data_IF_231243781082
#
_entry.id   IF_231243781082
#
_cell.length_a   1.000
_cell.length_b   1.000
_cell.length_c   1.000
_cell.angle_alpha   90.00
_cell.angle_beta   90.00
_cell.angle_gamma   90.00
#
_symmetry.space_group_name_H-M   'P 1'
#
loop_
_entity.id
_entity.type
_entity.pdbx_description
1 polymer ?
#
# COMPACT_ATOMS: atom_id res chain seq x y z
N UNK A 1 20.88 16.45 -13.87
CA UNK A 1 19.71 16.70 -12.61
C UNK A 1 19.32 15.56 -11.62
N UNK A 2 19.71 16.16 -10.13
CA UNK A 2 19.60 14.97 -8.90
C UNK A 2 18.27 14.96 -9.04
N UNK A 3 18.09 13.74 -9.60
CA UNK A 3 16.15 13.45 -8.69
C UNK A 3 16.40 13.36 -7.62
N UNK A 4 15.89 13.92 -7.15
CA UNK A 4 15.89 14.89 -5.16
C UNK A 4 15.46 13.24 -4.96
N UNK A 5 16.21 12.34 -3.92
CA UNK A 5 15.70 11.31 -3.53
C UNK A 5 14.68 11.58 -2.23
N UNK A 6 13.67 10.12 -2.73
CA UNK A 6 12.29 10.26 -1.94
C UNK A 6 12.68 9.53 -0.63
N UNK A 7 12.36 10.43 0.19
CA UNK A 7 11.93 10.10 1.70
C UNK A 7 11.32 10.07 2.73
N UNK A 8 11.33 9.47 4.41
CA UNK A 8 10.41 9.36 4.75
C UNK A 8 10.31 10.26 6.19
N UNK A 9 8.84 10.18 6.56
CA UNK A 9 9.05 10.02 8.07
C UNK A 9 7.44 9.41 8.72
N UNK A 10 7.84 8.73 9.83
CA UNK A 10 6.75 8.34 10.66
C UNK A 10 5.99 9.48 11.74
N UNK A 11 4.79 9.81 11.83
CA UNK A 11 4.57 10.82 12.78
C UNK A 11 3.97 10.00 14.09
N UNK A 12 4.04 10.29 15.17
CA UNK A 12 3.44 9.86 16.46
C UNK A 12 3.73 8.30 16.28
N UNK A 13 4.91 7.74 16.71
CA UNK A 13 5.33 6.15 16.81
C UNK A 13 4.55 5.23 17.80
N UNK A 14 3.92 5.79 18.65
CA UNK A 14 3.29 5.06 19.85
C UNK A 14 1.96 5.21 19.90
N UNK A 15 1.29 5.81 18.86
CA UNK A 15 -0.18 5.80 18.31
C UNK A 15 -0.53 4.84 17.56
N UNK A 16 0.16 3.29 17.34
CA UNK A 16 -0.33 2.32 16.44
C UNK A 16 -0.33 1.52 17.74
N UNK A 17 -1.76 0.88 17.21
CA UNK A 17 -2.48 -0.46 18.48
C UNK A 17 -1.93 -1.67 18.32
N UNK A 18 -0.97 -1.70 16.93
CA UNK A 18 -0.27 -3.03 16.98
C UNK A 18 1.14 -2.94 16.64
N UNK A 19 1.87 -3.82 17.50
CA UNK A 19 3.67 -3.92 16.90
C UNK A 19 3.62 -4.39 15.67
N UNK A 20 2.45 -4.89 14.91
CA UNK A 20 2.92 -5.33 12.93
C UNK A 20 2.53 -4.01 12.78
N UNK A 21 1.72 -2.98 12.83
CA UNK A 21 1.33 -2.01 12.03
C UNK A 21 2.68 -1.59 11.99
N UNK A 22 3.34 -1.20 13.64
CA UNK A 22 4.70 -0.30 14.29
C UNK A 22 5.77 -0.70 13.15
N UNK A 23 5.65 -2.58 12.83
CA UNK A 23 7.10 -2.70 12.11
C UNK A 23 6.78 -2.30 11.03
N UNK A 24 5.57 -2.67 10.22
CA UNK A 24 5.15 -2.39 9.14
C UNK A 24 5.63 -0.92 8.55
N UNK A 25 4.93 0.02 9.01
CA UNK A 25 5.32 1.65 8.99
C UNK A 25 6.68 1.85 9.14
N UNK A 26 7.61 1.01 10.05
CA UNK A 26 8.89 1.52 9.98
C UNK A 26 9.81 0.15 9.10
N UNK A 27 9.37 -0.74 7.88
CA UNK A 27 9.53 -1.11 7.09
C UNK A 27 9.55 -0.16 6.04
N UNK A 28 8.05 0.10 5.64
CA UNK A 28 7.80 1.12 4.43
C UNK A 28 8.88 2.62 4.60
N UNK A 29 9.19 2.91 5.57
CA UNK A 29 10.08 4.23 5.76
C UNK A 29 11.23 4.06 5.36
N UNK A 30 11.45 2.75 6.03
CA UNK A 30 13.33 2.54 4.73
C UNK A 30 13.21 2.50 4.10
N UNK A 31 11.72 1.90 2.83
CA UNK A 31 11.68 2.05 1.48
C UNK A 31 11.47 3.01 0.82
N UNK A 32 11.57 4.22 0.88
CA UNK A 32 10.26 5.24 0.71
C UNK A 32 10.05 4.97 -0.97
N UNK A 33 11.31 4.46 -2.10
CA UNK A 33 11.28 4.11 -3.20
C UNK A 33 9.85 3.10 -3.83
N UNK A 34 9.27 2.57 -2.91
CA UNK A 34 7.81 1.49 -2.83
C UNK A 34 6.98 2.91 -3.32
N UNK A 35 7.06 3.76 -3.04
CA UNK A 35 5.93 4.75 -3.38
C UNK A 35 6.55 6.28 -4.03
N UNK A 36 7.84 5.84 -4.80
CA UNK A 36 8.22 6.12 -6.02
C UNK A 36 7.24 6.98 -7.30
N UNK A 37 6.39 6.18 -7.83
CA UNK A 37 5.55 6.31 -8.84
C UNK A 37 4.14 7.17 -8.44
N UNK A 38 3.92 7.23 -7.08
CA UNK A 38 2.74 8.37 -6.55
C UNK A 38 3.25 9.59 -6.81
N UNK A 39 2.14 10.52 -7.25
CA UNK A 39 2.56 11.86 -7.64
C UNK A 39 2.25 12.62 -6.28
N UNK A 40 2.49 13.98 -6.10
CA UNK A 40 2.26 14.57 -4.79
C UNK A 40 0.33 14.70 -4.52
N UNK A 41 0.27 14.76 -2.99
CA UNK A 41 -0.90 14.43 -2.95
C UNK A 41 -1.85 13.26 -3.02
N UNK A 42 -0.99 12.04 -3.18
CA UNK A 42 -2.05 10.58 -3.37
C UNK A 42 -2.04 10.21 -2.03
N UNK A 43 -2.42 10.02 -1.33
CA UNK A 43 -2.91 10.09 -0.15
C UNK A 43 -3.76 8.60 0.66
N UNK A 44 -3.50 7.72 1.17
CA UNK A 44 -4.11 6.46 1.09
C UNK A 44 -4.11 5.52 2.07
N UNK A 45 -4.96 4.88 2.64
CA UNK A 45 -4.97 4.08 4.39
C UNK A 45 -3.95 2.44 3.42
N UNK A 46 -3.83 2.10 4.70
CA UNK A 46 -3.40 0.82 4.91
C UNK A 46 -4.50 0.44 6.00
N UNK A 47 -5.06 -0.66 5.70
CA UNK A 47 -5.67 -1.61 6.79
C UNK A 47 -5.65 -2.69 7.12
N UNK A 48 -5.23 -3.32 8.33
CA UNK A 48 -5.07 -4.61 8.63
C UNK A 48 -5.56 -5.78 9.13
N UNK A 49 -5.81 -6.42 8.85
CA UNK A 49 -7.03 -7.69 8.89
C UNK A 49 -6.93 -8.85 9.59
N UNK A 50 -7.15 -9.45 10.44
CA UNK A 50 -7.05 -10.53 10.68
C UNK A 50 -7.52 -12.02 10.01
N UNK A 51 -8.69 -11.41 9.79
CA UNK A 51 -9.32 -12.65 8.14
C UNK A 51 -10.19 -11.71 7.71
N UNK A 52 -10.89 -12.40 6.38
CA UNK A 52 -12.11 -12.01 5.92
C UNK A 52 -13.14 -11.59 6.44
N UNK A 53 -13.61 -12.54 7.72
CA UNK A 53 -14.89 -12.15 8.70
C UNK A 53 -14.29 -10.99 9.28
N UNK A 54 -13.34 -10.17 9.70
CA UNK A 54 -12.57 -9.07 9.97
C UNK A 54 -13.03 -7.95 9.09
N UNK A 55 -12.50 -8.29 7.75
CA UNK A 55 -12.87 -7.56 6.81
C UNK A 55 -14.00 -7.02 6.11
N UNK A 56 -14.80 -8.50 5.95
CA UNK A 56 -16.74 -8.10 5.86
C UNK A 56 -17.17 -7.30 6.58
N UNK A 57 -16.77 -6.97 8.50
CA UNK A 57 -17.44 -6.61 9.20
C UNK A 57 -16.53 -4.61 9.46
N UNK A 58 -15.81 -4.44 8.26
CA UNK A 58 -15.29 -3.23 8.23
C UNK A 58 -14.25 -2.92 9.80
N UNK A 59 -13.75 -4.27 10.23
CA UNK A 59 -12.96 -4.11 11.59
C UNK A 59 -11.59 -4.54 11.28
N UNK A 60 -10.99 -3.33 10.74
CA UNK A 60 -9.22 -3.85 10.82
C UNK A 60 -8.81 -3.77 12.08
N UNK A 61 -7.54 -4.27 12.55
CA UNK A 61 -6.87 -4.46 13.87
C UNK A 61 -5.81 -2.87 13.98
N UNK A 62 -5.41 -2.69 12.59
CA UNK A 62 -5.27 -1.52 12.99
C UNK A 62 -4.98 -0.87 11.50
N UNK A 63 -4.96 0.92 11.50
CA UNK A 63 -4.95 1.08 10.46
C UNK A 63 -4.16 2.26 10.27
N UNK A 64 -3.33 2.05 9.39
CA UNK A 64 -2.16 3.71 9.10
C UNK A 64 -2.65 4.53 7.65
N UNK A 65 -2.04 5.57 7.61
CA UNK A 65 -1.88 6.28 6.61
C UNK A 65 -0.69 7.07 6.10
N UNK A 66 -0.82 6.77 4.40
CA UNK A 66 0.31 7.08 3.75
C UNK A 66 0.06 8.65 3.11
N UNK A 67 1.00 9.74 3.30
CA UNK A 67 0.63 10.77 2.14
C UNK A 67 2.09 11.27 1.70
N UNK A 68 1.95 10.89 0.42
CA UNK A 68 2.98 11.71 -0.79
C UNK A 68 2.88 13.60 -0.48
N UNK A 69 4.12 14.02 -0.04
CA UNK A 69 4.10 15.01 0.36
C UNK A 69 5.61 16.08 -0.38
N UNK A 70 5.39 16.53 -1.44
CA UNK A 70 6.75 16.74 -2.37
C UNK A 70 7.82 15.53 -2.25
N UNK A 71 9.06 15.70 -1.89
CA UNK A 71 9.72 14.73 -1.94
C UNK A 71 10.12 13.88 -0.91
N UNK A 72 9.09 13.67 0.05
CA UNK A 72 8.49 12.90 0.81
C UNK A 72 7.58 12.44 1.12
N UNK A 73 7.51 11.26 2.23
CA UNK A 73 6.32 10.57 2.43
C UNK A 73 6.35 10.57 3.95
N UNK A 74 4.87 10.81 4.08
CA UNK A 74 4.19 11.00 5.70
C UNK A 74 4.11 9.87 5.93
N UNK A 75 4.05 8.83 7.22
CA UNK A 75 2.98 7.60 7.67
C UNK A 75 2.67 8.00 8.95
N UNK A 76 0.86 8.05 9.14
CA UNK A 76 0.55 8.54 10.41
C UNK A 76 -0.46 7.18 10.71
N UNK A 77 -0.22 6.92 12.17
CA UNK A 77 -1.36 6.39 12.27
C UNK A 77 -2.81 6.94 12.18
N UNK A 78 -3.87 5.53 11.84
CA UNK A 78 -5.02 6.24 11.48
C UNK A 78 -5.74 6.46 10.05
N UNK A 79 -6.67 6.76 9.96
CA UNK A 79 -7.31 6.90 8.85
C UNK A 79 -6.78 8.30 8.47
N UNK A 80 -6.80 8.86 6.93
CA UNK A 80 -7.04 10.34 6.36
C UNK A 80 -8.83 10.42 6.86
N UNK A 81 -8.67 11.55 6.94
CA UNK A 81 -9.77 12.54 6.35
C UNK A 81 -10.43 12.18 4.94
N UNK A 82 -9.96 12.41 4.15
CA UNK A 82 -9.66 11.91 2.73
C UNK A 82 -9.05 11.27 2.29
N UNK A 83 -9.13 9.72 2.65
CA UNK A 83 -8.49 8.64 1.35
C UNK A 83 -8.68 8.62 0.30
N UNK A 84 -7.93 8.22 -0.57
CA UNK A 84 -8.03 8.29 -2.30
C UNK A 84 -8.28 6.80 -2.19
N UNK A 85 -8.21 5.91 -1.42
CA UNK A 85 -7.68 4.14 -1.50
C UNK A 85 -7.56 3.86 -0.11
N UNK A 86 -8.25 2.73 -0.12
CA UNK A 86 -7.38 2.08 0.90
C UNK A 86 -6.92 0.31 0.32
N UNK A 87 -5.84 -0.12 0.90
CA UNK A 87 -5.38 -0.90 0.57
C UNK A 87 -5.97 -1.92 1.81
N UNK A 88 -6.86 -2.92 1.69
CA UNK A 88 -6.88 -3.68 2.97
C UNK A 88 -5.45 -5.17 2.54
N UNK A 89 -5.16 -5.28 3.61
CA UNK A 89 -4.27 -6.49 3.61
C UNK A 89 -4.69 -7.38 5.09
N UNK A 90 -4.67 -8.63 4.91
CA UNK A 90 -4.57 -9.32 5.74
C UNK A 90 -2.92 -9.54 6.66
N UNK A 91 -3.11 -10.01 7.80
CA UNK A 91 -1.81 -10.07 8.70
C UNK A 91 -0.73 -10.92 8.21
N UNK A 92 -1.18 -12.03 7.31
CA UNK A 92 -0.50 -12.52 7.15
C UNK A 92 0.11 -12.12 5.84
N UNK A 93 -0.55 -11.51 4.52
CA UNK A 93 0.41 -10.87 3.79
C UNK A 93 1.56 -9.92 4.38
N UNK A 94 0.92 -9.34 5.37
CA UNK A 94 1.95 -7.98 5.87
C UNK A 94 3.25 -8.81 6.62
N UNK A 95 3.09 -9.74 7.36
CA UNK A 95 4.34 -10.53 7.80
C UNK A 95 5.18 -10.77 7.42
N UNK A 96 5.03 -11.30 5.72
CA UNK A 96 5.19 -11.61 4.77
C UNK A 96 6.05 -10.58 3.57
N UNK A 97 5.38 -9.32 3.32
CA UNK A 97 5.76 -8.25 2.58
C UNK A 97 7.03 -7.54 3.37
N UNK A 98 6.93 -7.53 4.77
CA UNK A 98 8.47 -7.07 5.64
C UNK A 98 9.31 -7.50 5.47
N UNK A 99 9.42 -8.58 5.32
CA UNK A 99 10.56 -9.52 4.91
C UNK A 99 11.37 -9.48 3.33
N UNK A 100 10.92 -8.32 2.51
CA UNK A 100 11.36 -8.04 1.47
C UNK A 100 12.68 -6.83 1.45
N UNK A 101 13.25 -7.22 0.45
CA UNK A 101 14.28 -5.73 0.45
C UNK A 101 14.75 -4.80 -0.52
N UNK A 102 14.01 -5.37 -1.61
CA UNK A 102 13.46 -4.17 -2.51
C UNK A 102 12.06 -4.29 -2.84
N UNK A 103 11.85 -2.36 -3.61
CA UNK A 103 10.81 -2.57 -4.20
C UNK A 103 10.30 -3.61 -4.89
N UNK A 104 10.79 -4.04 -5.95
CA UNK A 104 10.66 -4.94 -6.55
C UNK A 104 10.15 -6.45 -6.02
N UNK A 105 11.06 -6.84 -5.43
CA UNK A 105 10.35 -7.77 -4.44
C UNK A 105 8.82 -7.63 -3.82
N UNK A 106 8.82 -6.43 -3.08
CA UNK A 106 7.84 -6.25 -2.45
C UNK A 106 6.98 -6.38 -3.37
N UNK A 107 6.81 -4.97 -4.37
CA UNK A 107 5.69 -5.08 -5.47
C UNK A 107 5.24 -6.62 -5.97
N UNK A 108 5.93 -7.42 -6.37
CA UNK A 108 5.91 -8.75 -6.75
C UNK A 108 4.50 -9.34 -6.11
N UNK A 109 5.52 -9.31 -4.65
CA UNK A 109 4.73 -10.05 -3.41
C UNK A 109 3.23 -9.71 -3.19
N UNK A 110 3.12 -8.19 -3.33
CA UNK A 110 1.84 -7.55 -3.31
C UNK A 110 1.15 -8.05 -3.88
N UNK A 111 1.86 -7.90 -5.60
CA UNK A 111 0.87 -8.38 -6.69
C UNK A 111 0.23 -9.79 -6.41
N UNK A 112 1.12 -11.27 -6.17
CA UNK A 112 0.84 -11.94 -5.53
C UNK A 112 -0.39 -12.52 -4.24
N UNK A 113 -0.35 -11.38 -3.85
CA UNK A 113 -1.60 -11.67 -2.85
C UNK A 113 -3.30 -10.93 -3.35
N UNK A 114 -2.95 -10.11 -4.27
CA UNK A 114 -3.92 -9.95 -4.92
C UNK A 114 -4.53 -10.76 -5.79
N UNK A 115 -3.41 -11.08 -6.88
CA UNK A 115 -3.54 -12.11 -7.70
C UNK A 115 -4.45 -13.78 -7.68
N UNK A 116 -3.83 -13.62 -6.19
CA UNK A 116 -3.93 -15.75 -6.12
C UNK A 116 -4.32 -15.27 -4.41
N UNK A 117 -5.41 -14.79 -3.65
CA UNK A 117 -5.33 -14.34 -2.64
C UNK A 117 -5.93 -15.54 -1.84
N UNK A 118 -5.26 -16.03 -1.01
CA UNK A 118 -5.47 -16.84 0.01
C UNK A 118 -5.03 -16.79 1.76
N UNK A 119 -6.50 -16.91 2.36
CA UNK A 119 -6.68 -16.79 4.02
C UNK A 119 -5.50 -16.92 5.21
N UNK A 120 -5.00 -18.28 4.23
CA UNK A 120 -3.75 -18.63 5.42
C UNK A 120 -2.59 -18.44 5.09
N UNK A 121 -2.61 -17.90 3.31
CA UNK A 121 -0.74 -17.23 2.92
C UNK A 121 -0.94 -16.09 2.82
N UNK A 122 -2.08 -15.36 2.57
CA UNK A 122 -2.16 -13.68 2.80
C UNK A 122 -2.98 -13.39 1.33
N UNK A 123 -3.56 -12.08 1.69
CA UNK A 123 -4.82 -11.53 0.64
C UNK A 123 -4.00 -10.01 1.13
N UNK A 124 -4.74 -9.14 -0.53
CA UNK A 124 -4.65 -7.72 -0.15
C UNK A 124 -5.88 -7.53 -1.25
N UNK A 125 -6.45 -6.35 -0.94
CA UNK A 125 -7.89 -6.00 -1.62
C UNK A 125 -7.68 -4.20 -1.51
N UNK A 126 -8.39 -3.79 -2.81
CA UNK A 126 -8.61 -2.13 -2.85
C UNK A 126 -9.49 -1.78 -2.82
N UNK A 127 -10.08 -0.75 -2.09
CA UNK A 127 -11.15 -0.52 -1.70
C UNK A 127 -11.30 0.91 -2.22
N UNK A 128 -11.79 1.28 -3.32
CA UNK A 128 -11.60 2.82 -3.97
C UNK A 128 -12.47 3.81 -3.42
N UNK A 129 -12.00 5.25 -2.38
CA UNK A 129 -12.76 5.95 -2.68
C UNK A 129 -12.73 7.44 -3.44
N UNK A 130 -12.21 7.80 -4.61
CA UNK A 130 -12.13 7.90 -5.47
C UNK A 130 -12.21 7.45 -7.10
N UNK A 131 -12.96 7.97 -7.81
CA UNK A 131 -13.07 7.44 -9.52
C UNK A 131 -11.67 7.03 -9.80
N UNK A 132 -11.86 5.63 -10.52
CA UNK A 132 -10.85 5.01 -10.91
C UNK A 132 -9.92 5.99 -11.71
N UNK A 133 -10.21 6.71 -12.56
CA UNK A 133 -9.98 8.00 -13.43
C UNK A 133 -8.74 8.70 -12.48
N UNK A 134 -9.65 9.56 -11.45
CA UNK A 134 -8.44 10.05 -10.31
C UNK A 134 -7.43 9.50 -10.23
N UNK A 135 -7.50 8.12 -9.08
CA UNK A 135 -6.48 7.11 -9.09
C UNK A 135 -5.54 6.95 -9.95
N UNK A 136 -5.84 7.32 -11.40
CA UNK A 136 -4.79 6.28 -12.21
C UNK A 136 -4.12 7.83 -12.23
N UNK A 137 -4.83 9.13 -12.43
CA UNK A 137 -4.02 9.80 -12.48
C UNK A 137 -3.38 10.53 -10.89
N UNK A 138 -3.52 9.68 -10.07
CA UNK A 138 -2.53 10.07 -8.87
C UNK A 138 -1.01 8.91 -8.80
N UNK A 139 -0.72 8.33 -10.05
CA UNK A 139 -0.22 7.31 -9.99
C UNK A 139 -0.03 5.92 -9.28
N UNK A 140 -0.93 5.67 -9.22
CA UNK A 140 -1.63 4.20 -8.83
C UNK A 140 -1.51 3.17 -9.68
N UNK A 141 -2.23 3.37 -11.00
CA UNK A 141 -2.57 3.08 -12.20
C UNK A 141 -0.60 2.21 -12.07
N UNK A 142 0.18 3.07 -12.38
CA UNK A 142 1.50 2.78 -12.49
C UNK A 142 2.19 1.64 -10.83
N UNK A 143 1.69 2.65 -9.87
CA UNK A 143 1.90 1.75 -8.67
C UNK A 143 1.65 0.04 -8.81
N UNK A 144 0.02 0.07 -9.56
CA UNK A 144 -0.50 -1.60 -9.54
C UNK A 144 0.14 -1.98 -11.01
N UNK A 145 0.39 -1.25 -11.97
CA UNK A 145 1.42 -2.14 -13.22
C UNK A 145 2.46 -3.00 -12.58
N UNK A 146 3.31 -1.74 -11.74
CA UNK A 146 4.71 -2.46 -11.27
C UNK A 146 4.41 -3.83 -10.58
N UNK A 147 3.29 -3.31 -9.84
CA UNK A 147 2.52 -4.73 -9.09
C UNK A 147 2.65 -5.84 -9.63
N UNK A 148 1.84 -6.28 -11.06
CA UNK A 148 1.18 -6.95 -11.46
C UNK A 148 0.09 -7.03 -11.58
N UNK A 149 -0.47 -6.42 -10.78
CA UNK A 149 -2.28 -5.82 -10.46
C UNK A 149 -2.87 -5.56 -11.70
N UNK A 150 -2.27 -4.60 -12.31
CA UNK A 150 -2.75 -4.80 -13.82
C UNK A 150 -1.77 -4.69 -14.77
N UNK A 151 -2.63 -4.98 -16.13
CA UNK A 151 -1.89 -5.94 -17.19
C UNK A 151 -1.71 -4.96 -18.29
N UNK A 152 -0.79 -4.12 -19.07
CA UNK A 152 -0.78 -3.19 -19.98
C UNK A 152 -2.21 -4.02 -21.10
N UNK A 153 -2.94 -2.92 -21.45
CA UNK A 153 -4.03 -3.39 -22.69
C UNK A 153 -3.10 -4.07 -23.83
N UNK A 154 -2.15 -3.42 -24.12
CA UNK A 154 -1.42 -4.39 -25.07
C UNK A 154 -0.84 -5.92 -25.22
N UNK A 155 -1.17 -6.34 -24.27
CA UNK A 155 -1.02 -7.70 -24.08
C UNK A 155 -2.44 -8.77 -24.19
N UNK A 156 -3.39 -8.17 -24.29
CA UNK A 156 -5.08 -8.15 -25.01
C UNK A 156 -4.99 -8.61 -26.54
N UNK A 157 -4.09 -8.26 -27.15
CA UNK A 157 -3.41 -8.21 -28.18
C UNK A 157 -2.58 -8.57 -29.11
N UNK A 158 -1.83 -9.04 -28.75
CA UNK A 158 -0.86 -10.37 -29.12
C UNK A 158 -1.64 -11.66 -29.62
N UNK A 159 -2.14 -12.28 -30.59
CA UNK A 159 -2.59 -13.44 -31.39
C UNK A 159 -1.00 -14.15 -31.89
#
# INVERSE_FOLDING_TARGET
MFEDELTSQIIDKEAYKTELAKKYTTFLAQYPEIFSDLVFESNFDFALYESVETYDKESPVDIFNVLRNGNKIEIKPGRAVNSDLELALSVSAVKKLIQTKTKEEYAQLLGTFYDDPDEEKGWIDFVLHKRTQTIINKGYGKFAQTAGILKDDDDIYSI
#
